data_IF_945138364249
#
_entry.id   IF_945138364249
#
_cell.length_a   1.000
_cell.length_b   1.000
_cell.length_c   1.000
_cell.angle_alpha   90.00
_cell.angle_beta   90.00
_cell.angle_gamma   90.00
#
_symmetry.space_group_name_H-M   'P 1'
#
loop_
_entity.id
_entity.type
_entity.pdbx_description
1 polymer ?
#
# COMPACT_ATOMS: atom_id res chain seq x y z
N UNK A 1 -2.47 -11.05 10.55
CA UNK A 1 -2.27 -12.17 11.14
C UNK A 1 -3.70 -13.26 11.08
N UNK A 2 -4.64 -12.01 11.75
CA UNK A 2 -6.09 -12.52 11.26
C UNK A 2 -6.38 -11.72 10.02
N UNK A 3 -7.32 -13.36 9.42
CA UNK A 3 -7.65 -13.06 7.68
C UNK A 3 -6.40 -13.55 7.02
N UNK A 4 -4.82 -14.51 7.42
CA UNK A 4 -4.30 -14.73 6.50
C UNK A 4 -4.91 -15.80 4.79
N UNK A 5 -6.18 -16.55 5.79
CA UNK A 5 -6.86 -17.27 4.51
C UNK A 5 -8.30 -17.04 4.72
N UNK A 6 -8.51 -15.50 4.60
CA UNK A 6 -10.05 -15.08 4.44
C UNK A 6 -10.13 -14.64 2.94
N UNK A 7 -11.24 -15.29 2.33
CA UNK A 7 -11.08 -15.26 0.71
C UNK A 7 -11.52 -13.46 0.68
N UNK A 8 -10.61 -13.26 -0.30
CA UNK A 8 -11.55 -11.48 -0.61
C UNK A 8 -11.13 -11.32 -2.28
N UNK A 9 -12.16 -10.99 -2.45
CA UNK A 9 -11.75 -10.51 -4.66
C UNK A 9 -10.90 -9.68 -4.80
N UNK A 10 -9.74 -10.19 -5.35
CA UNK A 10 -8.42 -9.30 -6.21
C UNK A 10 -8.92 -8.19 -6.77
N UNK A 11 -8.75 -7.57 -7.08
CA UNK A 11 -9.30 -5.89 -7.90
C UNK A 11 -8.06 -5.84 -9.28
N UNK A 12 -8.48 -5.21 -10.05
CA UNK A 12 -7.56 -4.61 -11.02
C UNK A 12 -8.56 -3.65 -11.88
N UNK A 13 -8.60 -2.38 -11.90
CA UNK A 13 -9.36 -0.88 -12.38
C UNK A 13 -10.56 -1.39 -11.59
N UNK A 14 -10.71 -1.89 -10.38
CA UNK A 14 -12.07 -1.74 -9.25
C UNK A 14 -13.01 -3.12 -9.81
N UNK A 15 -12.31 -3.78 -11.08
CA UNK A 15 -13.12 -5.07 -11.49
C UNK A 15 -12.50 -6.10 -10.78
N UNK A 16 -13.56 -7.02 -10.26
CA UNK A 16 -13.14 -8.32 -9.58
C UNK A 16 -12.17 -9.23 -10.77
N UNK A 17 -10.97 -9.73 -10.43
CA UNK A 17 -9.96 -10.23 -11.08
C UNK A 17 -9.89 -11.76 -10.05
N UNK A 18 -8.84 -12.35 -9.85
CA UNK A 18 -8.29 -13.50 -9.30
C UNK A 18 -8.73 -13.36 -7.81
N UNK A 19 -9.56 -14.28 -7.14
CA UNK A 19 -9.56 -14.41 -5.89
C UNK A 19 -8.21 -14.31 -4.74
N UNK A 20 -8.01 -13.20 -3.73
CA UNK A 20 -6.73 -13.49 -2.66
C UNK A 20 -6.79 -13.48 -1.53
N UNK A 21 -6.19 -13.80 -0.55
CA UNK A 21 -6.60 -13.32 0.95
C UNK A 21 -6.66 -11.84 1.36
N UNK A 22 -7.43 -11.66 2.66
CA UNK A 22 -7.73 -10.55 3.07
C UNK A 22 -5.77 -10.09 4.00
N UNK A 23 -5.29 -11.48 4.18
CA UNK A 23 -4.19 -11.18 4.97
C UNK A 23 -3.05 -10.81 3.73
N UNK A 24 -3.25 -11.42 2.31
CA UNK A 24 -2.40 -10.90 1.30
C UNK A 24 -2.57 -9.84 1.01
N UNK A 25 -3.62 -9.47 0.79
CA UNK A 25 -4.18 -7.45 0.67
C UNK A 25 -3.52 -6.85 1.94
N UNK A 26 -3.23 -7.37 3.13
CA UNK A 26 -3.05 -6.17 4.19
C UNK A 26 -1.70 -6.26 4.05
N UNK A 27 -0.92 -7.29 3.80
CA UNK A 27 0.48 -7.41 3.75
C UNK A 27 1.06 -6.84 2.98
N UNK A 28 0.76 -6.32 1.82
CA UNK A 28 0.72 -5.68 0.61
C UNK A 28 0.95 -3.88 1.64
N UNK A 29 0.63 -3.58 2.51
CA UNK A 29 0.15 -2.14 2.54
C UNK A 29 1.65 -2.58 3.42
N UNK A 30 2.09 -3.65 4.34
CA UNK A 30 2.62 -3.63 5.60
C UNK A 30 4.42 -4.05 4.40
N UNK A 31 4.54 -4.29 2.89
CA UNK A 31 5.21 -3.89 2.20
C UNK A 31 5.62 -2.17 1.77
N UNK A 32 4.66 -1.78 1.31
CA UNK A 32 4.75 -0.16 1.33
C UNK A 32 5.26 0.26 2.29
N UNK A 33 4.64 0.19 3.41
CA UNK A 33 5.12 0.84 4.49
C UNK A 33 6.65 0.55 5.05
N UNK A 34 6.97 -0.51 5.11
CA UNK A 34 8.41 -0.95 5.46
C UNK A 34 9.59 -0.22 4.63
N UNK A 35 9.07 0.53 2.99
CA UNK A 35 10.12 0.97 2.02
C UNK A 35 9.81 2.45 2.92
N UNK A 36 9.20 3.34 3.33
CA UNK A 36 8.80 4.22 3.70
C UNK A 36 9.67 4.10 4.79
N UNK A 37 9.51 3.36 5.96
CA UNK A 37 10.97 3.09 6.84
C UNK A 37 11.99 2.92 6.91
N UNK A 38 12.60 2.34 5.63
CA UNK A 38 13.76 2.20 5.42
C UNK A 38 13.99 3.22 4.67
N UNK A 39 13.91 4.46 4.00
CA UNK A 39 13.58 5.71 3.61
C UNK A 39 14.14 6.79 5.00
N UNK A 40 13.07 6.81 5.74
CA UNK A 40 13.08 7.57 6.88
C UNK A 40 14.58 7.31 7.49
N UNK A 41 15.18 6.19 7.67
CA UNK A 41 16.16 5.32 8.34
C UNK A 41 17.82 5.95 7.60
N UNK A 42 17.67 5.89 6.42
CA UNK A 42 18.63 6.26 5.14
C UNK A 42 18.68 7.52 5.18
N UNK A 43 17.71 8.30 5.37
CA UNK A 43 17.97 10.08 5.22
C UNK A 43 18.30 10.23 6.19
N UNK A 44 17.76 9.70 7.77
CA UNK A 44 18.47 10.18 8.59
C UNK A 44 20.07 9.72 8.75
N UNK A 45 20.32 8.82 8.61
CA UNK A 45 21.96 8.11 8.48
C UNK A 45 22.48 9.76 7.22
N UNK A 46 21.83 9.34 6.49
CA UNK A 46 22.78 10.70 5.28
C UNK A 46 23.06 11.99 6.37
N UNK A 47 22.07 12.48 6.36
CA UNK A 47 21.70 13.51 6.72
C UNK A 47 22.23 13.41 8.53
N UNK A 48 22.95 12.86 8.99
CA UNK A 48 23.16 13.02 10.76
C UNK A 48 25.19 13.59 10.44
N UNK A 49 25.23 14.58 9.96
CA UNK A 49 26.30 15.58 9.86
C UNK A 49 25.92 16.57 10.83
N UNK A 50 26.77 17.14 11.45
CA UNK A 50 26.85 18.34 12.59
C UNK A 50 27.16 19.58 11.50
N UNK A 51 26.69 20.78 11.40
CA UNK A 51 26.99 21.60 10.70
C UNK A 51 27.86 22.47 11.61
N UNK A 52 27.69 23.31 12.95
CA UNK A 52 27.83 23.72 14.29
C UNK A 52 29.57 23.65 13.60
N UNK A 53 30.21 24.83 14.11
CA UNK A 53 31.28 25.06 13.59
C UNK A 53 31.69 25.66 11.61
N UNK A 54 30.92 26.20 11.47
CA UNK A 54 30.86 26.37 9.52
C UNK A 54 30.93 27.82 9.49
N UNK A 55 29.81 28.69 10.86
CA UNK A 55 30.12 29.94 10.89
C UNK A 55 29.21 30.56 9.89
N UNK A 56 29.48 31.36 9.42
CA UNK A 56 28.50 32.32 8.03
C UNK A 56 28.89 31.52 6.96
N UNK A 57 29.88 31.00 6.78
CA UNK A 57 30.36 30.49 5.39
C UNK A 57 31.47 29.72 5.46
N UNK A 58 32.42 30.45 5.93
CA UNK A 58 33.80 30.09 5.86
C UNK A 58 34.86 29.60 6.80
N UNK A 59 33.68 28.55 7.72
CA UNK A 59 34.32 27.94 9.27
C UNK A 59 34.74 29.15 10.56
N UNK A 60 34.34 28.94 11.31
CA UNK A 60 35.16 29.46 12.85
C UNK A 60 36.43 29.76 12.78
N UNK A 61 36.78 30.93 13.01
CA UNK A 61 38.50 31.26 13.30
C UNK A 61 38.78 30.92 14.73
N UNK A 62 38.12 30.18 15.49
CA UNK A 62 38.67 29.52 16.44
C UNK A 62 38.82 28.09 16.36
N UNK A 63 39.98 27.55 16.70
CA UNK A 63 40.74 26.22 16.17
C UNK A 63 40.16 25.15 17.48
N UNK A 64 38.61 25.44 17.22
CA UNK A 64 37.84 24.43 17.99
C UNK A 64 37.74 23.32 17.26
N UNK A 65 37.74 21.48 17.98
CA UNK A 65 37.63 20.35 17.69
C UNK A 65 36.04 19.96 16.83
N UNK A 66 36.11 20.28 16.31
CA UNK A 66 34.61 20.12 15.61
C UNK A 66 33.97 18.59 15.38
N UNK A 67 34.51 17.48 15.78
CA UNK A 67 34.66 15.88 15.99
C UNK A 67 33.95 15.68 17.33
N UNK A 68 34.67 16.32 18.03
CA UNK A 68 33.98 16.63 19.52
C UNK A 68 32.61 16.93 19.97
N UNK A 69 32.62 18.61 18.94
CA UNK A 69 31.67 19.04 18.97
C UNK A 69 29.85 18.31 18.50
N UNK A 70 30.54 17.89 17.32
CA UNK A 70 28.93 16.75 16.29
C UNK A 70 28.89 15.26 17.21
N UNK A 71 30.11 15.18 18.17
CA UNK A 71 29.57 13.53 19.27
C UNK A 71 28.75 14.50 20.27
N UNK A 72 29.26 15.62 20.94
CA UNK A 72 28.38 16.09 21.92
C UNK A 72 26.87 16.35 21.72
N UNK A 73 26.72 16.67 20.45
CA UNK A 73 25.15 16.78 19.87
C UNK A 73 24.86 15.45 19.23
N UNK A 74 25.60 14.43 19.42
CA UNK A 74 24.93 12.94 18.66
C UNK A 74 25.17 12.74 17.34
N UNK A 75 25.96 13.64 16.60
CA UNK A 75 26.08 13.41 15.17
C UNK A 75 27.01 12.49 14.68
N UNK A 76 27.07 11.59 13.59
CA UNK A 76 28.23 10.99 13.48
C UNK A 76 29.43 11.51 12.84
N UNK A 77 29.55 12.76 13.00
CA UNK A 77 30.80 13.51 12.26
C UNK A 77 30.36 15.13 12.16
N UNK A 78 31.71 16.31 11.33
CA UNK A 78 30.98 16.90 11.07
C UNK A 78 30.91 17.28 9.63
N UNK A 79 30.02 18.06 9.07
CA UNK A 79 30.27 18.39 8.06
C UNK A 79 31.05 18.75 7.05
N UNK A 80 31.75 18.46 5.85
CA UNK A 80 33.29 18.89 5.08
C UNK A 80 33.68 19.71 4.55
N UNK A 81 32.64 20.84 4.40
CA UNK A 81 33.02 22.04 3.84
C UNK A 81 31.65 23.05 4.50
N UNK A 82 32.30 24.20 4.83
CA UNK A 82 31.51 24.73 5.74
C UNK A 82 30.60 26.13 4.26
N UNK A 83 30.90 26.43 3.26
CA UNK A 83 30.00 26.50 2.65
C UNK A 83 28.49 26.04 2.31
N UNK A 84 28.88 24.73 1.79
CA UNK A 84 28.10 23.69 1.96
C UNK A 84 27.17 23.73 3.36
N UNK A 85 27.58 23.33 4.40
CA UNK A 85 26.97 23.12 5.66
C UNK A 85 25.72 24.68 6.03
N UNK A 86 25.85 25.97 5.23
CA UNK A 86 25.03 26.87 5.93
C UNK A 86 23.98 27.03 4.54
N UNK A 87 24.24 26.03 3.50
CA UNK A 87 23.14 26.59 2.00
C UNK A 87 23.13 25.16 2.07
N UNK A 88 23.27 23.93 2.42
CA UNK A 88 22.53 22.54 2.45
C UNK A 88 21.14 22.70 3.44
N UNK A 89 19.78 22.48 2.52
CA UNK A 89 18.55 21.83 2.81
C UNK A 89 18.11 20.79 1.82
N UNK A 90 18.88 19.34 2.09
CA UNK A 90 19.07 18.40 1.45
C UNK A 90 18.25 17.48 2.33
N UNK A 91 18.23 17.54 3.65
CA UNK A 91 17.78 17.19 4.93
C UNK A 91 16.56 17.36 4.62
N UNK A 92 15.74 18.68 4.63
CA UNK A 92 14.25 19.10 4.85
C UNK A 92 13.56 18.44 3.27
N UNK A 93 14.36 18.40 2.03
CA UNK A 93 13.83 18.13 0.78
C UNK A 93 13.61 16.78 0.99
N UNK A 94 15.05 15.82 1.79
CA UNK A 94 14.82 14.01 1.41
C UNK A 94 13.78 13.67 2.50
N UNK A 95 13.30 14.24 3.32
CA UNK A 95 12.32 14.43 4.63
C UNK A 95 10.75 14.54 3.78
N UNK A 96 10.90 15.77 3.14
CA UNK A 96 9.67 15.84 2.53
C UNK A 96 9.11 14.94 1.60
N UNK A 97 10.20 14.28 0.22
CA UNK A 97 10.14 13.16 -0.01
C UNK A 97 9.57 11.87 0.30
N UNK A 98 10.03 11.67 1.25
CA UNK A 98 9.96 10.49 2.11
C UNK A 98 8.88 10.48 2.02
N UNK A 99 8.29 11.47 3.30
CA UNK A 99 6.97 11.99 3.55
C UNK A 99 5.78 11.97 2.53
N UNK A 100 6.12 12.41 1.58
CA UNK A 100 5.02 12.06 0.83
C UNK A 100 4.83 10.86 -0.10
N UNK A 101 6.00 10.23 -0.23
CA UNK A 101 5.81 9.16 -1.07
C UNK A 101 4.73 7.80 0.42
N UNK A 102 4.82 8.17 2.23
CA UNK A 102 4.58 7.52 2.43
C UNK A 102 3.27 7.95 2.89
N UNK A 103 2.57 9.50 2.83
CA UNK A 103 1.60 9.65 2.54
C UNK A 103 0.67 9.68 1.37
N UNK A 104 1.52 9.06 0.60
CA UNK A 104 0.56 8.54 -1.10
C UNK A 104 0.67 6.80 -0.64
N UNK A 105 1.12 6.38 -0.11
CA UNK A 105 0.79 4.74 0.20
C UNK A 105 -0.63 5.14 1.24
N UNK A 106 -0.22 6.07 2.26
CA UNK A 106 -1.71 6.25 3.24
C UNK A 106 -2.72 6.26 2.64
N UNK A 107 -3.20 7.04 1.58
CA UNK A 107 -3.84 7.72 0.81
C UNK A 107 -4.44 6.60 0.13
N UNK A 108 -3.74 5.62 -0.66
CA UNK A 108 -4.12 4.60 -1.41
C UNK A 108 -5.08 3.50 -0.56
N UNK A 109 -4.71 2.97 1.10
CA UNK A 109 -5.42 2.55 1.76
C UNK A 109 -6.68 3.34 2.71
N UNK A 110 -6.54 4.88 2.64
CA UNK A 110 -7.84 5.45 2.80
C UNK A 110 -8.76 5.40 1.84
N UNK A 111 -8.25 5.43 0.40
CA UNK A 111 -9.45 5.11 -0.74
C UNK A 111 -10.27 3.63 -0.46
N UNK A 112 -9.13 2.63 -0.12
CA UNK A 112 -9.82 1.18 0.09
C UNK A 112 -10.76 1.23 1.49
N UNK A 113 -10.77 1.98 2.29
CA UNK A 113 -11.22 2.17 3.25
C UNK A 113 -12.81 2.92 3.18
N UNK A 114 -12.47 4.06 2.34
CA UNK A 114 -13.84 4.85 1.94
C UNK A 114 -14.72 4.02 1.31
N UNK A 115 -13.87 3.38 -0.17
CA UNK A 115 -14.75 2.14 -0.89
C UNK A 115 -15.15 1.05 0.08
N UNK A 116 -14.59 0.48 0.60
CA UNK A 116 -15.34 -0.93 1.54
C UNK A 116 -15.84 -1.02 2.72
N UNK A 117 -15.70 0.42 3.20
CA UNK A 117 -17.19 0.98 3.79
C UNK A 117 -18.21 1.50 3.60
N UNK A 118 -18.72 1.57 2.08
CA UNK A 118 -19.60 1.75 1.41
C UNK A 118 -20.58 0.31 1.53
N UNK A 119 -21.92 1.08 1.47
CA UNK A 119 -23.42 0.46 1.36
C UNK A 119 -22.99 -0.49 0.39
N UNK A 120 -22.62 -0.51 -0.72
CA UNK A 120 -22.48 -1.56 -1.91
C UNK A 120 -21.49 -2.57 -1.37
N UNK A 121 -19.91 -2.07 -1.32
CA UNK A 121 -19.33 -3.04 -0.50
C UNK A 121 -18.86 -3.75 0.71
N UNK A 122 -19.44 -2.80 1.83
CA UNK A 122 -19.47 -3.66 3.11
C UNK A 122 -18.10 -4.59 3.69
N UNK A 123 -17.08 -4.40 3.13
CA UNK A 123 -16.05 -4.91 3.49
C UNK A 123 -15.56 -4.82 4.50
N UNK A 124 -15.21 -3.52 5.13
CA UNK A 124 -15.25 -3.38 6.43
C UNK A 124 -16.06 -2.01 7.27
N UNK A 125 -16.07 -2.77 8.12
CA UNK A 125 -16.68 -2.09 9.36
C UNK A 125 -15.48 -1.00 10.25
N UNK A 126 -15.62 0.10 9.91
CA UNK A 126 -15.02 1.13 11.25
C UNK A 126 -15.59 1.44 12.07
N UNK A 127 -15.06 1.88 13.36
CA UNK A 127 -16.10 2.03 15.01
C UNK A 127 -15.93 3.60 15.17
N UNK A 128 -16.92 4.03 16.11
CA UNK A 128 -17.27 4.75 16.04
C UNK A 128 -16.89 6.38 16.40
N UNK A 129 -15.34 5.75 16.54
CA UNK A 129 -13.60 6.60 17.11
C UNK A 129 -13.70 7.06 15.92
N UNK A 130 -13.99 6.32 14.76
CA UNK A 130 -12.94 6.55 13.39
C UNK A 130 -14.20 7.06 12.13
N UNK A 131 -15.25 7.43 12.39
CA UNK A 131 -16.41 7.45 11.76
C UNK A 131 -16.96 8.79 12.69
N UNK A 132 -17.86 9.51 11.66
CA UNK A 132 -19.21 10.32 12.25
C UNK A 132 -20.09 9.94 11.62
N UNK A 133 -21.36 10.16 12.46
CA UNK A 133 -22.64 9.63 12.17
C UNK A 133 -23.42 10.71 11.46
N UNK A 134 -24.70 10.48 10.76
CA UNK A 134 -25.21 11.87 10.25
C UNK A 134 -26.20 11.95 10.69
N UNK A 135 -26.78 13.62 11.27
CA UNK A 135 -28.20 13.64 11.98
C UNK A 135 -29.45 13.36 11.47
N UNK A 136 -29.47 13.23 10.00
CA UNK A 136 -30.19 13.20 9.64
C UNK A 136 -30.67 11.36 9.23
N UNK A 137 -29.63 10.49 9.04
CA UNK A 137 -29.34 9.01 8.82
C UNK A 137 -28.42 8.50 9.72
N UNK A 138 -29.09 7.67 11.05
CA UNK A 138 -28.84 7.01 12.26
C UNK A 138 -28.05 6.15 11.66
N UNK A 139 -28.24 5.57 10.69
CA UNK A 139 -27.11 4.33 10.05
C UNK A 139 -26.05 4.69 9.42
N UNK A 140 -25.94 6.03 8.80
CA UNK A 140 -24.61 6.37 8.10
C UNK A 140 -23.83 6.36 8.46
N UNK A 141 -22.94 5.59 8.89
CA UNK A 141 -21.37 6.09 8.88
C UNK A 141 -20.06 6.19 8.30
N UNK A 142 -19.48 7.50 8.24
CA UNK A 142 -18.84 8.04 7.16
C UNK A 142 -17.37 7.90 7.47
N UNK A 143 -16.76 7.28 6.52
CA UNK A 143 -15.07 6.87 6.98
C UNK A 143 -14.43 8.20 6.78
N UNK A 144 -14.49 9.46 7.94
CA UNK A 144 -14.08 10.90 7.50
C UNK A 144 -12.33 10.86 7.55
N UNK A 145 -11.78 9.83 8.73
CA UNK A 145 -10.71 10.07 8.93
C UNK A 145 -9.80 9.44 7.96
N UNK A 146 -10.63 8.53 6.78
CA UNK A 146 -9.71 7.94 5.66
C UNK A 146 -9.94 9.18 4.69
N UNK A 147 -11.00 9.78 4.58
CA UNK A 147 -11.74 10.91 3.59
C UNK A 147 -10.33 12.35 3.52
N UNK A 148 -10.01 12.19 4.92
CA UNK A 148 -8.91 13.53 5.83
C UNK A 148 -7.76 13.10 5.34
N UNK A 149 -7.29 11.84 5.71
CA UNK A 149 -5.85 11.45 5.49
C UNK A 149 -5.53 11.32 3.87
N UNK A 150 -6.47 10.95 3.25
CA UNK A 150 -6.25 10.55 1.88
C UNK A 150 -6.30 12.31 1.20
N UNK A 151 -6.93 13.48 1.52
CA UNK A 151 -7.12 14.71 1.25
C UNK A 151 -5.34 15.52 1.31
N UNK A 152 -5.39 15.18 2.44
CA UNK A 152 -3.77 15.75 3.51
C UNK A 152 -2.33 14.97 2.35
N UNK A 153 -2.31 14.36 1.82
CA UNK A 153 -1.33 14.04 0.87
C UNK A 153 -0.95 15.50 0.08
N UNK A 154 -1.74 16.09 -0.72
CA UNK A 154 -1.95 17.25 -1.46
C UNK A 154 -1.29 18.14 -0.44
N UNK A 155 -1.20 18.58 1.05
CA UNK A 155 -0.31 19.58 1.92
C UNK A 155 1.10 18.90 1.69
N UNK A 156 1.23 17.81 2.21
CA UNK A 156 3.00 17.37 2.28
C UNK A 156 3.35 17.52 1.24
N UNK A 157 2.88 17.07 -0.12
CA UNK A 157 3.44 17.04 -1.20
C UNK A 157 3.62 19.01 -1.74
N UNK A 158 2.22 19.06 -1.17
CA UNK A 158 2.59 20.97 -1.73
C UNK A 158 4.14 21.44 -1.03
N UNK A 159 4.50 20.64 -0.14
CA UNK A 159 5.40 21.52 1.19
C UNK A 159 6.70 20.98 0.19
N UNK A 160 6.56 19.93 -0.38
CA UNK A 160 7.57 19.01 -1.29
C UNK A 160 7.55 20.30 -2.40
N UNK A 161 7.35 20.42 -3.32
CA UNK A 161 7.01 21.20 -4.47
C UNK A 161 7.68 22.51 -4.30
N UNK A 162 6.98 23.41 -2.94
CA UNK A 162 7.23 24.33 -2.68
C UNK A 162 8.88 24.50 -2.12
N UNK A 163 9.61 23.63 -1.60
CA UNK A 163 10.55 24.11 -1.00
C UNK A 163 11.86 23.40 -2.14
N UNK A 164 11.53 22.54 -3.05
CA UNK A 164 12.69 22.42 -4.22
C UNK A 164 12.19 23.78 -4.89
N UNK A 165 11.25 24.22 -5.08
CA UNK A 165 11.17 25.39 -5.87
C UNK A 165 11.92 26.51 -5.13
N UNK A 166 11.86 27.02 -3.63
CA UNK A 166 12.93 27.58 -3.24
C UNK A 166 14.12 27.35 -3.23
N UNK A 167 14.35 26.12 -3.14
CA UNK A 167 15.86 25.97 -3.24
C UNK A 167 16.32 25.62 -4.73
N UNK A 168 15.63 26.18 -6.12
CA UNK A 168 15.74 25.96 -7.43
C UNK A 168 16.66 27.23 -7.65
N UNK A 169 18.09 27.18 -7.80
CA UNK A 169 18.69 28.49 -8.61
C UNK A 169 19.12 29.13 -7.87
N UNK A 170 19.40 29.02 -6.56
CA UNK A 170 19.98 30.00 -5.27
C UNK A 170 21.26 29.74 -5.33
N UNK A 171 22.33 30.93 -5.38
CA UNK A 171 23.61 31.06 -5.12
C UNK A 171 24.18 30.42 -4.13
N UNK A 172 25.33 29.99 -3.89
CA UNK A 172 25.95 29.88 -2.81
C UNK A 172 25.74 31.12 -2.18
N UNK A 173 25.64 31.22 -0.70
CA UNK A 173 25.78 30.12 0.34
C UNK A 173 24.30 30.69 0.90
N UNK A 174 24.07 31.18 2.05
CA UNK A 174 23.10 31.00 3.11
C UNK A 174 22.39 32.21 2.00
N UNK A 175 21.05 31.81 1.99
CA UNK A 175 20.16 33.52 1.58
C UNK A 175 19.24 33.63 2.48
N UNK A 176 17.99 34.31 2.71
CA UNK A 176 17.23 34.64 3.44
C UNK A 176 15.68 34.16 2.97
N UNK A 177 15.77 33.56 1.52
CA UNK A 177 15.17 32.77 1.05
C UNK A 177 14.39 31.00 1.95
N UNK A 178 15.63 30.41 2.38
CA UNK A 178 16.52 29.38 2.99
C UNK A 178 15.14 29.42 4.60
N UNK A 179 14.45 30.65 4.91
CA UNK A 179 14.08 30.62 5.99
C UNK A 179 12.85 29.87 5.85
N UNK A 180 12.02 29.74 4.63
CA UNK A 180 11.13 29.20 4.03
C UNK A 180 10.91 27.81 4.59
N UNK A 181 12.10 26.99 4.61
CA UNK A 181 12.48 25.28 5.24
C UNK A 181 11.13 25.13 6.07
N UNK A 182 11.51 25.94 7.14
CA UNK A 182 11.20 25.52 8.29
C UNK A 182 9.04 25.41 8.60
N UNK A 183 8.40 26.27 8.05
CA UNK A 183 7.19 26.03 7.79
C UNK A 183 6.74 24.68 6.72
N UNK A 184 7.35 24.79 6.20
CA UNK A 184 7.06 23.51 5.15
C UNK A 184 7.48 21.74 5.51
N UNK A 185 8.56 22.08 6.23
CA UNK A 185 9.19 20.77 7.15
C UNK A 185 7.86 20.58 8.18
N UNK A 186 7.82 21.54 9.18
CA UNK A 186 6.68 21.29 10.42
C UNK A 186 5.59 21.10 10.08
N UNK A 187 4.68 21.55 8.95
CA UNK A 187 3.37 21.50 8.36
C UNK A 187 3.23 19.89 8.37
N UNK A 188 3.97 19.81 7.10
CA UNK A 188 3.98 18.27 6.54
C UNK A 188 4.61 16.88 7.85
N UNK A 189 5.59 17.14 8.84
CA UNK A 189 5.80 16.15 9.96
C UNK A 189 4.71 16.06 10.97
N UNK A 190 3.84 17.25 11.00
CA UNK A 190 2.61 16.90 12.08
C UNK A 190 1.51 16.56 11.26
N UNK A 191 1.55 16.82 10.36
CA UNK A 191 0.13 16.52 9.23
C UNK A 191 0.74 14.83 9.02
N UNK A 192 1.80 14.36 8.67
CA UNK A 192 1.70 12.68 8.21
C UNK A 192 1.97 12.12 9.85
N UNK A 193 2.61 12.82 10.78
CA UNK A 193 2.54 11.73 12.26
C UNK A 193 1.04 11.51 12.96
N UNK A 194 0.50 12.80 12.26
CA UNK A 194 -1.31 12.49 12.98
C UNK A 194 -1.85 11.59 11.84
N UNK A 195 -1.40 11.78 10.61
CA UNK A 195 -2.26 10.69 9.73
C UNK A 195 -2.05 9.30 10.07
N UNK A 196 -0.05 8.62 10.31
CA UNK A 196 -0.20 7.87 10.65
C UNK A 196 -0.75 7.08 11.93
N UNK A 197 -1.21 8.34 12.69
CA UNK A 197 -2.14 7.88 14.19
C UNK A 197 -3.31 7.69 14.32
N UNK A 198 -4.15 8.35 12.97
CA UNK A 198 -5.34 7.73 12.80
C UNK A 198 -4.90 6.68 12.00
N UNK A 199 -4.57 6.27 11.03
CA UNK A 199 -4.38 5.17 10.36
C UNK A 199 -4.21 3.54 11.23
N UNK A 200 -3.19 3.91 11.67
CA UNK A 200 -2.92 2.60 13.27
C UNK A 200 -4.36 2.74 13.83
N UNK A 201 -4.96 4.17 14.36
CA UNK A 201 -6.25 3.90 14.92
C UNK A 201 -7.58 3.07 14.03
N UNK A 202 -7.70 3.03 12.93
CA UNK A 202 -8.50 2.35 12.20
C UNK A 202 -8.53 1.55 11.88
N UNK A 203 -7.17 1.17 11.72
CA UNK A 203 -6.65 -0.67 11.20
C UNK A 203 -6.78 -1.37 12.69
N UNK A 204 -6.66 -0.98 13.93
CA UNK A 204 -6.45 -1.53 15.37
C UNK A 204 -7.81 -2.09 15.58
N UNK A 205 -9.14 -1.54 15.23
CA UNK A 205 -10.39 -1.06 15.24
C UNK A 205 -11.27 -1.96 14.25
N UNK A 206 -10.63 -1.52 13.10
CA UNK A 206 -11.82 -2.24 11.76
C UNK A 206 -12.27 -3.28 11.70
N UNK A 207 -13.02 -4.01 11.68
CA UNK A 207 -13.75 -5.11 11.53
C UNK A 207 -13.66 -5.71 10.18
N UNK A 208 -13.16 -6.80 9.34
CA UNK A 208 -13.64 -7.25 8.31
C UNK A 208 -14.86 -8.23 8.23
N UNK A 209 -15.70 -7.56 7.44
CA UNK A 209 -16.81 -8.64 7.15
C UNK A 209 -16.98 -10.06 6.24
N UNK A 210 -16.53 -11.14 6.89
CA UNK A 210 -15.96 -12.35 5.91
C UNK A 210 -17.26 -12.53 5.11
N UNK A 211 -18.23 -12.20 5.66
CA UNK A 211 -19.16 -12.62 4.89
C UNK A 211 -19.47 -12.07 3.69
N UNK A 212 -19.11 -10.74 3.40
CA UNK A 212 -19.59 -10.43 2.25
C UNK A 212 -18.31 -10.35 1.28
N UNK A 213 -16.78 -10.52 1.91
CA UNK A 213 -15.75 -10.74 1.28
C UNK A 213 -15.41 -11.89 0.86
N UNK A 214 -15.95 -13.00 1.38
CA UNK A 214 -16.19 -14.53 0.57
C UNK A 214 -17.20 -14.13 -0.42
N UNK A 215 -18.40 -13.82 -0.22
CA UNK A 215 -19.51 -13.44 -1.30
C UNK A 215 -18.65 -12.36 -2.32
N UNK A 216 -18.19 -11.66 -2.18
CA UNK A 216 -17.53 -11.18 -3.47
C UNK A 216 -16.32 -11.44 -3.92
N UNK A 217 -15.59 -12.25 -3.68
CA UNK A 217 -14.17 -13.20 -3.90
C UNK A 217 -14.94 -14.35 -5.14
N UNK A 218 -15.82 -14.73 -5.28
CA UNK A 218 -16.20 -15.84 -5.87
C UNK A 218 -17.39 -15.40 -7.24
N UNK A 219 -17.50 -14.00 -6.97
CA UNK A 219 -18.22 -12.53 -8.09
C UNK A 219 -17.54 -12.99 -9.40
N UNK A 220 -18.57 -12.88 -10.63
CA UNK A 220 -17.62 -12.10 -11.58
C UNK A 220 -17.30 -13.11 -12.16
N UNK A 221 -17.13 -14.50 -12.42
CA UNK A 221 -16.20 -15.69 -12.86
C UNK A 221 -14.76 -15.09 -12.83
N UNK A 222 -14.57 -15.31 -11.25
CA UNK A 222 -12.95 -14.58 -10.94
C UNK A 222 -12.40 -16.21 -10.99
N UNK A 223 -13.00 -17.55 -11.13
CA UNK A 223 -11.75 -18.68 -11.41
C UNK A 223 -11.81 -18.62 -12.81
N UNK A 224 -12.49 -17.86 -13.49
CA UNK A 224 -12.22 -17.97 -15.32
C UNK A 224 -10.65 -18.70 -15.74
N UNK A 225 -9.61 -17.08 -14.79
CA UNK A 225 -8.61 -18.04 -14.96
C UNK A 225 -7.62 -18.80 -14.61
N UNK A 226 -8.44 -19.28 -13.28
CA UNK A 226 -7.93 -21.16 -12.72
C UNK A 226 -8.20 -22.45 -13.97
N UNK A 227 -9.28 -21.89 -14.87
CA UNK A 227 -9.94 -23.19 -15.84
C UNK A 227 -9.25 -22.81 -17.28
N UNK A 228 -8.69 -21.24 -17.11
CA UNK A 228 -7.93 -21.65 -18.61
C UNK A 228 -6.54 -22.30 -17.68
N UNK A 229 -5.93 -21.86 -16.77
CA UNK A 229 -4.88 -22.35 -16.20
C UNK A 229 -4.44 -24.00 -16.56
N UNK A 230 -5.75 -24.69 -15.97
CA UNK A 230 -5.83 -26.15 -15.90
C UNK A 230 -6.19 -26.73 -17.11
N UNK A 231 -6.57 -25.95 -18.42
CA UNK A 231 -6.37 -26.45 -19.92
C UNK A 231 -5.39 -26.30 -20.16
N UNK A 232 -4.49 -25.30 -20.04
CA UNK A 232 -3.09 -25.33 -20.71
C UNK A 232 -2.19 -26.54 -19.87
N UNK A 233 -2.33 -26.58 -18.40
CA UNK A 233 -1.62 -28.24 -17.84
C UNK A 233 -1.94 -29.29 -18.10
N UNK A 234 -3.20 -29.51 -17.55
CA UNK A 234 -3.92 -30.72 -18.10
C UNK A 234 -4.03 -30.78 -19.32
N UNK A 235 -4.37 -30.37 -20.27
CA UNK A 235 -4.46 -30.71 -21.85
C UNK A 235 -3.37 -30.05 -22.88
N UNK A 236 -2.53 -29.58 -21.94
CA UNK A 236 -1.13 -29.28 -23.42
C UNK A 236 -1.53 -27.88 -24.33
N UNK A 237 -2.58 -27.52 -23.93
CA UNK A 237 -2.99 -26.26 -25.19
C UNK A 237 -2.05 -24.90 -24.63
N UNK A 238 -1.77 -24.25 -25.98
CA UNK A 238 -1.52 -22.32 -25.80
C UNK A 238 -2.56 -22.42 -25.12
N UNK A 239 -1.89 -21.41 -24.01
CA UNK A 239 -2.94 -20.59 -23.20
C UNK A 239 -3.94 -19.40 -24.10
N UNK A 240 -3.61 -18.72 -25.34
CA UNK A 240 -4.90 -18.53 -26.23
C UNK A 240 -5.50 -19.38 -26.55
N UNK A 241 -5.48 -20.70 -27.04
CA UNK A 241 -6.61 -21.41 -27.30
C UNK A 241 -7.08 -21.86 -26.02
N UNK A 242 -6.50 -21.89 -25.02
CA UNK A 242 -7.19 -22.18 -23.23
C UNK A 242 -7.73 -21.01 -23.25
N UNK A 243 -7.69 -19.76 -23.47
CA UNK A 243 -8.26 -18.13 -23.17
C UNK A 243 -9.57 -18.54 -23.96
N UNK A 244 -9.39 -18.61 -25.39
CA UNK A 244 -10.97 -18.90 -26.17
C UNK A 244 -11.73 -19.81 -25.61
N UNK A 245 -11.38 -20.71 -25.49
CA UNK A 245 -12.20 -21.91 -24.58
C UNK A 245 -13.05 -21.63 -23.24
N UNK A 246 -12.06 -21.01 -22.38
CA UNK A 246 -12.31 -20.49 -21.29
C UNK A 246 -13.63 -19.36 -21.41
N UNK A 247 -13.11 -18.65 -22.65
CA UNK A 247 -14.60 -17.07 -22.79
C UNK A 247 -15.53 -17.98 -22.99
N UNK A 248 -15.63 -18.57 -24.22
CA UNK A 248 -16.79 -19.58 -24.58
C UNK A 248 -17.46 -20.22 -23.35
N UNK A 249 -17.06 -20.47 -22.22
CA UNK A 249 -17.37 -21.40 -21.32
C UNK A 249 -18.20 -20.54 -20.22
N UNK A 250 -17.22 -19.12 -19.97
CA UNK A 250 -18.17 -18.06 -19.42
C UNK A 250 -19.85 -17.25 -19.82
N UNK A 251 -19.33 -16.91 -21.40
CA UNK A 251 -20.21 -16.98 -22.30
C UNK A 251 -21.60 -17.91 -22.03
N UNK A 252 -21.17 -19.47 -22.06
CA UNK A 252 -22.56 -20.06 -21.64
C UNK A 252 -22.95 -20.07 -20.79
N UNK A 253 -21.96 -19.98 -18.92
CA UNK A 253 -22.66 -19.62 -18.42
C UNK A 253 -23.47 -18.42 -17.87
N UNK A 254 -23.02 -17.27 -18.68
CA UNK A 254 -24.09 -16.09 -18.32
C UNK A 254 -25.55 -16.37 -19.15
N UNK A 255 -25.23 -17.26 -19.91
CA UNK A 255 -26.57 -17.80 -20.94
C UNK A 255 -27.51 -18.23 -19.82
N UNK A 256 -26.97 -19.25 -19.00
CA UNK A 256 -27.65 -20.33 -18.17
C UNK A 256 -28.12 -19.36 -16.95
N UNK A 257 -27.67 -18.16 -16.78
CA UNK A 257 -27.43 -17.74 -15.75
C UNK A 257 -26.64 -18.36 -14.22
N UNK A 258 -25.86 -18.70 -14.12
CA UNK A 258 -25.04 -19.42 -13.26
C UNK A 258 -23.17 -19.08 -13.20
N UNK A 259 -22.29 -19.70 -13.18
CA UNK A 259 -21.55 -19.46 -13.18
C UNK A 259 -20.59 -20.61 -13.28
N UNK A 260 -19.29 -20.61 -13.51
CA UNK A 260 -18.73 -21.18 -14.05
C UNK A 260 -18.75 -23.20 -13.32
N UNK A 261 -18.37 -23.18 -11.52
CA UNK A 261 -18.73 -24.36 -10.80
C UNK A 261 -20.16 -24.74 -11.23
N UNK A 262 -21.10 -24.10 -11.39
CA UNK A 262 -22.44 -24.64 -12.25
C UNK A 262 -22.75 -24.84 -13.47
N UNK A 263 -22.08 -25.15 -14.17
CA UNK A 263 -22.20 -25.71 -15.29
C UNK A 263 -21.76 -27.20 -15.45
N UNK A 264 -22.43 -27.90 -16.10
CA UNK A 264 -22.39 -29.20 -15.90
C UNK A 264 -21.09 -29.65 -16.68
N UNK A 265 -20.64 -31.09 -16.58
CA UNK A 265 -19.25 -31.67 -17.33
C UNK A 265 -19.43 -31.48 -18.91
N UNK A 266 -20.97 -32.08 -19.00
CA UNK A 266 -21.57 -32.22 -20.50
C UNK A 266 -21.73 -31.04 -21.33
N UNK A 267 -22.00 -29.86 -19.82
CA UNK A 267 -21.99 -28.61 -20.81
C UNK A 267 -20.85 -28.19 -21.28
N UNK A 268 -19.46 -28.38 -20.76
CA UNK A 268 -18.48 -27.93 -20.64
C UNK A 268 -17.78 -28.87 -22.36
N UNK A 269 -18.16 -29.82 -22.22
CA UNK A 269 -17.73 -30.95 -23.51
C UNK A 269 -18.27 -30.02 -24.60
N UNK A 270 -19.62 -29.95 -24.47
CA UNK A 270 -19.95 -29.09 -25.79
C UNK A 270 -19.30 -28.02 -26.24
N UNK A 271 -18.47 -27.38 -25.43
CA UNK A 271 -17.59 -26.38 -25.71
C UNK A 271 -15.91 -27.10 -26.36
N UNK A 272 -15.61 -28.09 -25.31
CA UNK A 272 -14.46 -28.15 -25.73
C UNK A 272 -14.57 -29.83 -24.94
N UNK A 273 -14.59 -31.13 -25.83
CA UNK A 273 -14.65 -32.58 -25.51
C UNK A 273 -13.36 -33.07 -24.48
N UNK A 274 -12.32 -32.62 -24.43
CA UNK A 274 -11.42 -33.06 -23.61
C UNK A 274 -11.47 -32.54 -22.41
N UNK A 275 -12.41 -31.99 -21.72
CA UNK A 275 -12.65 -31.56 -20.49
C UNK A 275 -12.95 -32.55 -19.61
N UNK A 276 -12.52 -33.08 -18.78
CA UNK A 276 -12.18 -34.21 -17.70
C UNK A 276 -13.45 -33.60 -16.49
N UNK A 277 -13.54 -34.40 -15.66
CA UNK A 277 -14.75 -34.60 -14.41
C UNK A 277 -13.26 -33.60 -13.38
N UNK A 278 -12.00 -33.40 -13.68
CA UNK A 278 -10.74 -32.94 -12.74
C UNK A 278 -11.24 -31.30 -12.55
N UNK A 279 -11.65 -30.81 -14.00
CA UNK A 279 -11.72 -29.19 -14.14
C UNK A 279 -12.89 -28.67 -13.06
N UNK A 280 -13.59 -29.34 -12.05
CA UNK A 280 -14.20 -28.63 -11.00
C UNK A 280 -13.08 -28.41 -9.95
N UNK A 281 -11.76 -29.24 -9.75
CA UNK A 281 -11.11 -29.16 -8.58
C UNK A 281 -10.31 -27.41 -8.78
N UNK A 282 -10.81 -26.67 -9.78
CA UNK A 282 -9.56 -25.57 -10.23
C UNK A 282 -10.65 -24.27 -10.09
N UNK A 283 -12.00 -24.40 -10.02
CA UNK A 283 -13.44 -23.74 -10.20
C UNK A 283 -14.24 -22.75 -8.85
N UNK A 284 -13.02 -23.47 -7.69
CA UNK A 284 -13.38 -23.19 -6.24
C UNK A 284 -12.41 -21.51 -6.31
N UNK A 285 -13.34 -21.14 -5.16
CA UNK A 285 -12.44 -19.77 -4.53
C UNK A 285 -11.66 -20.40 -3.85
N UNK A 286 -11.39 -21.11 -3.05
CA UNK A 286 -10.64 -21.51 -2.32
C UNK A 286 -9.04 -22.76 -2.75
N UNK A 287 -9.84 -23.31 -3.96
CA UNK A 287 -8.86 -24.15 -4.76
C UNK A 287 -8.08 -22.61 -5.57
N UNK A 288 -8.44 -21.53 -6.83
CA UNK A 288 -7.96 -20.87 -6.83
C UNK A 288 -6.57 -20.38 -5.78
N UNK A 289 -7.24 -19.77 -5.08
CA UNK A 289 -6.10 -19.13 -3.69
C UNK A 289 -5.51 -20.09 -3.00
N UNK A 290 -5.58 -21.34 -2.92
CA UNK A 290 -4.42 -22.42 -2.60
C UNK A 290 -3.39 -22.89 -3.47
N UNK A 291 -3.85 -22.43 -5.13
CA UNK A 291 -3.15 -22.94 -6.03
C UNK A 291 -1.70 -21.87 -6.19
N UNK A 292 -1.64 -20.82 -6.05
CA UNK A 292 -1.09 -19.58 -5.83
C UNK A 292 0.02 -19.55 -4.85
N UNK A 293 0.78 -20.56 -4.54
CA UNK A 293 1.78 -20.96 -3.50
C UNK A 293 3.22 -20.70 -4.00
N UNK A 294 3.23 -19.89 -5.45
CA UNK A 294 4.83 -19.00 -5.48
C UNK A 294 5.05 -18.34 -4.19
N UNK A 295 6.38 -17.78 -4.22
CA UNK A 295 7.11 -16.67 -3.53
C UNK A 295 6.11 -15.08 -3.49
N UNK A 296 5.18 -14.77 -2.41
CA UNK A 296 4.55 -13.58 -2.41
C UNK A 296 3.10 -13.79 -3.30
N UNK A 297 2.87 -15.36 -3.18
CA UNK A 297 1.75 -15.71 -3.65
C UNK A 297 0.80 -15.42 -2.46
N UNK A 298 -0.82 -15.66 -2.92
CA UNK A 298 -1.90 -15.41 -2.05
C UNK A 298 -2.30 -16.73 -1.03
N UNK A 299 -1.67 -17.83 -1.35
CA UNK A 299 -1.71 -19.15 -0.96
C UNK A 299 -1.84 -18.83 0.83
N UNK A 300 -2.61 -19.52 1.60
CA UNK A 300 -3.06 -19.49 3.43
C UNK A 300 -1.08 -19.84 3.79
N UNK A 301 -0.74 -20.78 3.14
CA UNK A 301 0.63 -21.22 3.49
C UNK A 301 2.17 -19.91 3.15
N UNK A 302 1.89 -19.10 1.96
CA UNK A 302 2.61 -18.48 1.83
C UNK A 302 2.30 -17.07 2.65
N UNK A 303 1.50 -16.49 2.68
CA UNK A 303 0.63 -15.30 3.48
C UNK A 303 1.39 -15.71 5.41
N UNK A 304 0.75 -16.49 5.90
CA UNK A 304 1.69 -17.00 7.06
C UNK A 304 2.98 -17.10 7.01
N UNK A 305 4.02 -17.42 6.51
CA UNK A 305 5.17 -17.25 5.70
C UNK A 305 5.67 -15.52 5.79
N UNK A 306 4.93 -15.07 5.08
CA UNK A 306 5.10 -13.70 4.89
C UNK A 306 5.09 -12.55 6.25
N UNK A 307 3.83 -13.13 6.89
CA UNK A 307 3.04 -12.04 8.41
C UNK A 307 4.57 -12.68 9.47
N UNK A 308 4.72 -14.15 9.70
CA UNK A 308 5.91 -14.96 10.25
C UNK A 308 7.31 -14.03 9.94
N UNK A 309 7.60 -13.51 8.83
CA UNK A 309 9.00 -12.81 8.42
C UNK A 309 8.44 -11.44 8.98
N UNK A 310 7.42 -10.89 8.76
CA UNK A 310 7.54 -9.50 9.35
C UNK A 310 7.46 -9.44 11.39
N UNK A 311 7.10 -10.16 11.37
CA UNK A 311 6.64 -10.63 12.99
C UNK A 311 8.44 -10.56 13.63
N UNK A 312 9.22 -11.30 12.59
CA UNK A 312 10.60 -11.07 13.36
C UNK A 312 11.48 -9.65 12.92
N UNK A 313 11.11 -9.26 11.57
CA UNK A 313 11.74 -7.95 11.38
C UNK A 313 10.85 -6.75 12.45
N UNK A 314 10.07 -6.66 12.74
CA UNK A 314 9.24 -5.74 13.53
C UNK A 314 9.74 -5.75 15.48
N UNK A 315 9.26 -6.68 15.80
CA UNK A 315 9.56 -7.67 17.12
C UNK A 315 10.45 -8.28 17.12
#
# INVERSE_FOLDING_TARGET
EAGAGWPMPGFTHLQTAQPVTWGHHMMAYVEMLSRDRSRFQDARKRMNLSPLGAAALAGTSFPIDRQATAAALGFDGPTANSLDSVSDRDFALEFLSASSICAMHLSRFAEELVIWSSAQFRFVLLSDRWTTGSSIMPQKKNPDAAELLRAKLGRILGATVALFTVMKGLPLTYSKDMQEDKEQVFDAADTLMLGLAAMTGMVGDMQAERAALAQAAGSGFSTATDLADWLVRALGQPFRDAHHVTGSLVALAEQKGCDLPDLTLADMQTIHAAITQDVFSVLGVENSINSRISYGGTAPVRVAEQVARWKKELW
#
